data_IF_106062933155
#
_entry.id   IF_106062933155
#
_cell.length_a   1.000
_cell.length_b   1.000
_cell.length_c   1.000
_cell.angle_alpha   90.00
_cell.angle_beta   90.00
_cell.angle_gamma   90.00
#
_symmetry.space_group_name_H-M   'P 1'
#
loop_
_entity.id
_entity.type
_entity.pdbx_description
1 polymer ?
#
# COMPACT_ATOMS: atom_id res chain seq x y z
N UNK A 1 -1.88 12.36 16.92
CA UNK A 1 -0.58 10.97 17.69
C UNK A 1 -1.16 9.41 16.96
N UNK A 2 -2.34 9.29 18.12
CA UNK A 2 -2.92 8.48 17.75
C UNK A 2 -3.12 7.68 16.25
N UNK A 3 -3.27 8.66 15.17
CA UNK A 3 -3.39 8.12 13.90
C UNK A 3 -1.99 7.60 13.40
N UNK A 4 -0.90 8.39 14.02
CA UNK A 4 0.48 7.75 13.28
C UNK A 4 0.40 6.59 14.23
N UNK A 5 0.04 5.83 15.80
CA UNK A 5 0.11 4.59 15.80
C UNK A 5 -0.64 3.73 15.32
N UNK A 6 -2.02 3.92 14.37
CA UNK A 6 -2.59 2.79 14.11
C UNK A 6 -2.26 2.98 12.86
N UNK A 7 -1.68 3.72 11.99
CA UNK A 7 -0.74 3.43 10.79
C UNK A 7 0.20 2.37 11.15
N UNK A 8 0.91 2.49 12.24
CA UNK A 8 2.11 1.66 12.23
C UNK A 8 1.69 0.44 12.58
N UNK A 9 0.37 0.29 13.46
CA UNK A 9 0.00 -0.95 13.87
C UNK A 9 -0.75 -1.60 12.69
N UNK A 10 -1.43 -1.46 11.44
CA UNK A 10 -1.53 -1.68 10.43
C UNK A 10 -0.32 -1.83 9.54
N UNK A 11 0.46 -1.24 9.69
CA UNK A 11 1.69 -1.66 8.40
C UNK A 11 2.21 -3.04 9.51
N UNK A 12 2.29 -3.21 10.99
CA UNK A 12 2.52 -4.51 11.73
C UNK A 12 1.87 -5.87 11.29
N UNK A 13 0.46 -5.42 10.86
CA UNK A 13 -0.66 -6.36 10.67
C UNK A 13 -0.33 -7.03 9.02
N UNK A 14 0.10 -6.41 7.88
CA UNK A 14 0.50 -6.75 6.70
C UNK A 14 1.62 -7.21 7.21
N UNK A 15 2.08 -6.92 7.24
CA UNK A 15 4.14 -7.44 7.81
C UNK A 15 3.50 -8.95 8.36
N UNK A 16 2.83 -9.27 9.31
CA UNK A 16 2.64 -10.18 10.03
C UNK A 16 1.48 -11.07 8.66
N UNK A 17 0.91 -10.58 8.08
CA UNK A 17 0.25 -11.18 7.21
C UNK A 17 1.45 -12.07 6.15
N UNK A 18 2.50 -11.02 5.72
CA UNK A 18 3.49 -11.42 4.91
C UNK A 18 4.57 -12.74 5.53
N UNK A 19 4.51 -13.14 6.62
CA UNK A 19 5.48 -13.53 7.57
C UNK A 19 4.83 -14.77 7.44
N UNK A 20 3.79 -14.96 8.07
CA UNK A 20 2.62 -15.72 8.57
C UNK A 20 1.84 -17.06 7.71
N UNK A 21 1.17 -16.09 6.67
CA UNK A 21 0.66 -16.97 5.49
C UNK A 21 1.51 -17.60 4.54
N UNK A 22 0.91 -18.77 3.84
CA UNK A 22 1.77 -19.60 3.23
C UNK A 22 1.29 -19.48 1.73
N UNK A 23 0.01 -18.79 1.98
CA UNK A 23 -0.93 -18.77 0.34
C UNK A 23 -0.04 -17.49 -0.45
N UNK A 24 0.16 -18.01 -1.93
CA UNK A 24 0.24 -16.33 -2.35
C UNK A 24 -0.42 -15.56 -2.34
N UNK A 25 -1.64 -15.82 -3.05
CA UNK A 25 -2.82 -14.82 -2.39
C UNK A 25 -2.78 -13.86 -1.23
N UNK A 26 -2.64 -14.71 0.01
CA UNK A 26 -2.66 -13.98 1.39
C UNK A 26 -1.51 -13.31 1.55
N UNK A 27 -0.33 -13.88 0.56
CA UNK A 27 0.82 -12.97 0.89
C UNK A 27 0.59 -11.25 0.41
N UNK A 28 0.18 -11.85 -0.92
CA UNK A 28 -0.23 -9.96 -2.19
C UNK A 28 -0.74 -9.42 -1.24
N UNK A 29 -2.16 -10.02 -0.71
CA UNK A 29 -2.96 -9.04 0.66
C UNK A 29 -2.56 -8.36 1.26
N UNK A 30 -1.71 -9.23 2.34
CA UNK A 30 -0.37 -8.53 3.00
C UNK A 30 0.31 -7.44 2.42
N UNK A 31 0.64 -7.42 1.44
CA UNK A 31 1.87 -6.66 0.89
C UNK A 31 0.55 -5.67 0.33
N UNK A 32 -0.16 -5.55 -0.09
CA UNK A 32 -1.27 -4.32 -0.13
C UNK A 32 -1.12 -3.62 1.12
N UNK A 33 -1.84 -4.23 1.75
CA UNK A 33 -2.38 -3.82 3.18
C UNK A 33 -0.80 -3.18 3.51
N UNK A 34 -0.04 -3.31 4.03
CA UNK A 34 1.48 -2.67 4.05
C UNK A 34 1.55 -1.50 3.39
N UNK A 35 1.15 -1.82 2.00
CA UNK A 35 1.09 -0.76 1.00
C UNK A 35 0.14 0.70 1.42
N UNK A 36 -0.86 0.29 1.63
CA UNK A 36 -1.91 1.22 2.29
C UNK A 36 -1.62 1.92 3.24
N UNK A 37 -1.05 1.11 4.29
CA UNK A 37 -0.52 1.63 5.76
C UNK A 37 0.42 2.92 5.79
N UNK A 38 1.69 2.57 4.29
CA UNK A 38 2.20 3.57 4.00
C UNK A 38 1.78 5.25 3.56
N UNK A 39 1.15 4.29 2.23
CA UNK A 39 0.14 5.81 1.90
C UNK A 39 -0.69 6.28 3.23
N UNK A 40 -1.05 5.84 3.99
CA UNK A 40 -2.20 6.31 5.06
C UNK A 40 -1.28 7.23 6.14
N UNK A 41 -0.02 7.28 6.16
CA UNK A 41 1.03 7.70 6.87
C UNK A 41 1.50 8.62 6.52
N UNK A 42 2.13 8.89 5.26
CA UNK A 42 2.22 10.29 4.19
C UNK A 42 1.22 11.19 4.01
N UNK A 43 -0.09 10.77 3.85
CA UNK A 43 -1.28 11.68 4.37
C UNK A 43 -1.10 12.09 5.22
N UNK A 44 -0.84 11.56 6.62
CA UNK A 44 -1.04 12.38 8.25
C UNK A 44 0.21 13.39 8.21
N UNK A 45 1.55 13.00 7.57
CA UNK A 45 2.82 14.14 7.35
C UNK A 45 2.00 15.20 6.82
N UNK A 46 1.30 15.35 5.74
CA UNK A 46 0.82 16.21 5.07
C UNK A 46 -0.39 17.40 5.72
N UNK A 47 -1.13 16.77 6.67
CA UNK A 47 -1.96 17.00 7.25
C UNK A 47 -1.82 18.51 8.49
N UNK A 48 -2.10 19.57 8.30
CA UNK A 48 -2.29 20.79 8.90
C UNK A 48 -3.46 21.14 9.37
N UNK A 49 -3.78 21.39 10.87
CA UNK A 49 -4.63 21.47 11.50
C UNK A 49 -5.54 23.35 10.98
N UNK A 50 -6.68 23.08 10.61
CA UNK A 50 -7.52 24.13 10.33
C UNK A 50 -7.12 24.75 9.05
N UNK A 51 -6.59 23.58 7.93
CA UNK A 51 -6.05 24.11 6.84
C UNK A 51 -6.88 23.68 5.49
N UNK A 52 -7.36 24.94 4.60
CA UNK A 52 -8.27 24.36 3.56
C UNK A 52 -7.22 23.30 2.46
N UNK A 53 -8.61 22.46 1.53
CA UNK A 53 -7.80 21.76 0.17
C UNK A 53 -7.04 22.90 -0.61
N UNK A 54 -5.87 22.21 -0.97
CA UNK A 54 -5.02 23.04 -1.72
C UNK A 54 -5.26 22.92 -3.16
N UNK A 55 -6.73 23.47 -3.85
CA UNK A 55 -7.03 24.09 -4.93
C UNK A 55 -7.64 25.40 -4.74
N UNK A 56 -7.02 26.22 -5.78
CA UNK A 56 -7.03 27.79 -6.01
C UNK A 56 -8.55 27.76 -6.39
N UNK A 57 -9.64 28.09 -6.08
CA UNK A 57 -10.90 28.52 -6.43
C UNK A 57 -11.16 29.95 -6.03
N UNK A 58 -11.40 30.61 -7.26
CA UNK A 58 -11.58 31.95 -7.25
C UNK A 58 -12.76 32.03 -6.43
N UNK A 59 -12.24 33.18 -5.13
CA UNK A 59 -12.94 33.25 -4.22
C UNK A 59 -13.16 32.90 -2.93
N UNK A 60 -12.29 31.68 -2.59
CA UNK A 60 -11.44 31.51 -0.96
C UNK A 60 -10.00 31.82 -0.96
N UNK A 61 -9.54 33.13 -0.45
CA UNK A 61 -8.16 33.11 -0.19
C UNK A 61 -7.95 33.77 0.89
N UNK A 62 -8.53 33.14 2.45
CA UNK A 62 -7.64 33.37 3.51
C UNK A 62 -7.73 32.49 4.41
N UNK A 63 -6.87 31.66 4.27
CA UNK A 63 -6.46 30.35 5.20
C UNK A 63 -5.36 29.71 4.97
N UNK A 64 -4.47 28.98 5.88
CA UNK A 64 -3.44 27.98 5.88
C UNK A 64 -3.91 26.89 4.44
N UNK A 65 -3.44 26.52 3.58
CA UNK A 65 -3.35 24.96 2.70
C UNK A 65 -2.37 23.68 3.68
N UNK A 66 -2.92 23.24 3.06
CA UNK A 66 -2.61 22.08 3.35
C UNK A 66 -1.33 21.49 2.14
N UNK A 67 -0.52 20.73 2.87
CA UNK A 67 1.19 20.47 2.13
C UNK A 67 0.32 19.58 0.65
N UNK A 68 0.54 20.42 -0.32
CA UNK A 68 0.01 19.61 -1.52
C UNK A 68 1.40 18.59 -2.11
N UNK A 69 2.35 18.72 -1.32
CA UNK A 69 3.49 17.34 -1.75
C UNK A 69 3.49 16.31 -1.67
N UNK A 70 2.84 16.05 -0.35
CA UNK A 70 2.71 14.25 0.09
C UNK A 70 1.53 14.00 -0.82
N UNK A 71 0.38 15.14 -1.01
CA UNK A 71 -0.76 14.33 -1.94
C UNK A 71 -0.16 13.77 -3.49
N UNK A 72 0.59 14.66 -4.03
CA UNK A 72 1.17 14.21 -5.11
C UNK A 72 2.16 13.68 -5.47
N UNK A 73 2.89 12.87 -4.08
CA UNK A 73 3.62 11.79 -3.85
C UNK A 73 2.93 10.40 -3.61
N UNK A 74 1.48 10.76 -3.06
CA UNK A 74 0.58 9.37 -2.94
C UNK A 74 0.02 8.91 -4.28
N UNK A 75 -0.71 10.20 -4.96
CA UNK A 75 -0.52 9.72 -5.90
C UNK A 75 0.14 8.79 -7.09
N UNK A 76 1.38 9.03 -7.02
CA UNK A 76 2.29 8.03 -7.83
C UNK A 76 2.67 6.70 -7.34
N UNK A 77 2.89 6.94 -6.11
CA UNK A 77 2.48 5.84 -5.23
C UNK A 77 1.89 4.72 -5.52
N UNK A 78 0.68 5.34 -5.28
CA UNK A 78 -0.93 4.29 -6.04
C UNK A 78 -0.93 3.87 -7.27
N UNK A 79 -0.61 4.61 -7.65
CA UNK A 79 -0.19 3.97 -9.52
C UNK A 79 0.81 3.23 -9.54
N UNK A 80 2.09 2.59 -8.73
CA UNK A 80 3.20 2.13 -8.85
C UNK A 80 2.32 0.92 -8.08
N UNK A 81 1.91 0.84 -6.64
CA UNK A 81 0.92 -0.26 -6.02
C UNK A 81 0.22 -0.86 -6.64
N UNK A 82 -0.40 -0.46 -7.29
CA UNK A 82 -1.31 -1.42 -8.59
C UNK A 82 -0.48 -1.93 -9.73
N UNK A 83 0.61 -1.18 -10.51
CA UNK A 83 1.33 -2.06 -11.00
C UNK A 83 1.90 -3.05 -10.00
N UNK A 84 2.56 -3.05 -9.42
CA UNK A 84 3.10 -4.23 -8.27
C UNK A 84 1.99 -5.25 -8.08
N UNK A 85 1.49 -5.04 -7.27
CA UNK A 85 0.23 -5.85 -7.25
C UNK A 85 -0.33 -6.46 -8.18
N UNK A 86 -0.61 -5.73 -9.68
CA UNK A 86 -1.03 -6.58 -10.91
C UNK A 86 -0.09 -7.94 -11.39
N UNK A 87 1.66 -7.51 -11.23
CA UNK A 87 2.50 -7.80 -11.48
C UNK A 87 2.65 -9.23 -10.47
N UNK A 88 2.32 -8.92 -9.39
CA UNK A 88 2.31 -9.98 -8.68
C UNK A 88 1.52 -11.14 -8.83
N UNK A 89 0.40 -11.14 -8.96
CA UNK A 89 -0.76 -11.52 -9.48
C UNK A 89 -0.61 -12.55 -10.65
N UNK A 90 -0.19 -12.05 -11.64
CA UNK A 90 0.52 -12.31 -12.99
C UNK A 90 1.38 -13.52 -12.50
N UNK A 91 2.07 -13.37 -11.69
CA UNK A 91 3.07 -13.86 -11.16
C UNK A 91 2.76 -15.24 -10.93
N UNK A 92 1.51 -14.84 -9.73
CA UNK A 92 0.69 -16.10 -8.54
C UNK A 92 -0.19 -17.02 -9.90
N UNK A 93 -0.94 -16.01 -10.77
CA UNK A 93 -1.33 -17.01 -12.24
C UNK A 93 -0.71 -17.78 -12.73
N UNK A 94 0.76 -17.45 -13.17
CA UNK A 94 1.54 -18.45 -14.00
C UNK A 94 2.20 -19.45 -13.26
N UNK A 95 2.31 -19.11 -11.59
CA UNK A 95 2.90 -20.10 -10.87
C UNK A 95 1.80 -21.42 -11.14
N UNK A 96 0.30 -20.89 -10.09
CA UNK A 96 -0.70 -21.93 -10.26
C UNK A 96 -0.93 -22.63 -11.89
N UNK A 97 -0.81 -22.40 -13.26
CA UNK A 97 -0.79 -22.95 -14.06
C UNK A 97 0.13 -23.53 -13.93
N UNK A 98 1.33 -23.64 -13.56
CA UNK A 98 2.61 -24.28 -13.58
C UNK A 98 2.65 -25.20 -12.48
N UNK A 99 2.53 -25.49 -11.26
CA UNK A 99 2.14 -26.08 -10.52
C UNK A 99 0.72 -26.58 -9.45
N UNK A 100 -0.41 -26.14 -10.37
CA UNK A 100 -1.27 -26.54 -9.55
C UNK A 100 -1.79 -26.00 -8.29
N UNK A 101 -0.84 -24.91 -7.54
CA UNK A 101 -0.42 -24.70 -5.95
C UNK A 101 -0.85 -23.48 -5.57
N UNK A 102 -1.19 -22.58 -5.14
CA UNK A 102 -1.14 -21.57 -4.16
C UNK A 102 -0.12 -21.43 -3.31
N UNK A 103 0.07 -22.71 -2.32
CA UNK A 103 1.04 -22.75 -1.28
C UNK A 103 2.68 -22.68 -1.71
N UNK A 104 3.33 -21.76 -1.36
CA UNK A 104 4.19 -21.54 -1.78
C UNK A 104 5.50 -22.95 -1.30
N UNK A 105 5.42 -23.33 -0.32
CA UNK A 105 6.02 -24.42 -0.16
C UNK A 105 6.22 -25.83 -0.76
N UNK A 106 4.97 -26.13 -1.75
CA UNK A 106 5.02 -27.08 -2.33
C UNK A 106 5.28 -26.52 -4.23
N UNK A 107 6.07 -25.33 -3.98
CA UNK A 107 6.57 -24.59 -5.15
C UNK A 107 8.04 -25.03 -5.12
N UNK A 108 8.72 -26.09 -5.09
CA UNK A 108 10.08 -26.62 -5.05
C UNK A 108 10.41 -27.29 -6.00
N UNK A 109 10.54 -26.57 -6.83
CA UNK A 109 11.35 -26.75 -8.40
C UNK A 109 12.63 -26.11 -8.59
N UNK A 110 13.46 -25.60 -7.04
CA UNK A 110 14.89 -25.29 -7.65
C UNK A 110 16.16 -26.36 -8.18
N UNK A 111 15.22 -27.50 -9.23
CA UNK A 111 16.40 -28.18 -9.81
C UNK A 111 16.94 -27.96 -10.69
N UNK A 112 18.33 -27.16 -10.64
CA UNK A 112 18.97 -26.86 -11.37
C UNK A 112 19.34 -27.89 -11.96
#
# INVERSE_FOLDING_TARGET
MILFILCFILFMVGLYGVMTRKNLIKIIIGVAVMEYSVNLFFILVGYVDGATVPILTKGFEKGPFVDPLPQAMILTAIVIGLATTALLLSIAIRLYRKYGTFDIRKINSLKG
#
